data_IF_157235642318
#
_entry.id   IF_157235642318
#
_cell.length_a   1.000
_cell.length_b   1.000
_cell.length_c   1.000
_cell.angle_alpha   90.00
_cell.angle_beta   90.00
_cell.angle_gamma   90.00
#
_symmetry.space_group_name_H-M   'P 1'
#
loop_
_entity.id
_entity.type
_entity.pdbx_description
1 polymer ?
#
# COMPACT_ATOMS: atom_id res chain seq x y z
N UNK A 1 -13.06 6.91 -3.72
CA UNK A 1 -11.76 6.37 -4.62
C UNK A 1 -10.62 6.36 -3.68
N UNK A 2 -9.94 5.76 -3.68
CA UNK A 2 -8.96 5.71 -2.83
C UNK A 2 -7.12 6.09 -3.08
N UNK A 3 -6.46 6.92 -2.23
CA UNK A 3 -4.95 7.30 -2.69
C UNK A 3 -4.28 6.78 -2.12
N UNK A 4 -3.24 5.89 -3.13
CA UNK A 4 -2.36 4.85 -2.85
C UNK A 4 -0.66 5.71 -2.82
N UNK A 5 0.17 5.58 -1.34
CA UNK A 5 0.54 5.83 -1.45
C UNK A 5 2.20 5.16 -1.53
N UNK A 6 3.38 4.76 -2.49
CA UNK A 6 4.63 4.22 -1.80
C UNK A 6 5.53 4.76 -1.79
N UNK A 7 5.93 4.19 -0.56
CA UNK A 7 7.43 4.77 0.31
C UNK A 7 8.66 3.63 0.01
N UNK A 8 9.87 4.44 0.11
CA UNK A 8 10.80 3.49 0.11
C UNK A 8 11.10 2.33 -1.15
N UNK A 9 11.63 1.17 -0.61
CA UNK A 9 11.75 -0.01 -1.96
C UNK A 9 10.47 -0.36 -2.28
N UNK A 10 9.74 0.06 -2.01
CA UNK A 10 8.47 -0.08 -2.68
C UNK A 10 8.28 0.40 -3.83
N UNK A 11 8.54 1.69 -3.76
CA UNK A 11 8.46 2.97 -4.68
C UNK A 11 9.09 2.97 -5.63
N UNK A 12 11.02 2.57 -5.26
CA UNK A 12 12.40 2.43 -6.04
C UNK A 12 11.98 0.77 -7.00
N UNK A 13 11.47 0.28 -6.79
CA UNK A 13 11.46 -1.34 -7.45
C UNK A 13 10.84 -1.38 -8.28
N UNK A 14 9.16 -0.79 -7.61
CA UNK A 14 7.87 -0.32 -8.94
C UNK A 14 8.09 0.45 -9.70
N UNK A 15 8.38 1.89 -9.16
CA UNK A 15 8.31 2.96 -10.48
C UNK A 15 7.11 3.79 -9.77
N UNK A 16 6.56 2.96 -8.92
CA UNK A 16 5.00 3.89 -8.55
C UNK A 16 4.96 4.82 -7.23
N UNK A 17 4.93 5.95 -7.86
CA UNK A 17 5.20 7.21 -6.34
C UNK A 17 3.31 7.21 -5.57
N UNK A 18 2.35 7.06 -6.86
CA UNK A 18 1.24 7.61 -5.99
C UNK A 18 0.10 6.87 -6.96
N UNK A 19 -1.00 6.09 -6.61
CA UNK A 19 -1.79 5.53 -7.47
C UNK A 19 -3.12 5.71 -7.03
N UNK A 20 -4.32 6.04 -7.56
CA UNK A 20 -5.49 5.95 -7.05
C UNK A 20 -6.47 4.96 -7.53
N UNK A 21 -6.95 4.28 -6.26
CA UNK A 21 -7.93 2.46 -6.75
C UNK A 21 -9.04 3.03 -6.06
N UNK A 22 -10.40 2.14 -7.24
CA UNK A 22 -11.26 1.99 -6.10
C UNK A 22 -11.06 1.03 -5.23
N UNK A 23 -11.24 0.76 -3.82
CA UNK A 23 -11.37 -0.13 -3.02
C UNK A 23 -12.35 0.30 -2.03
N UNK A 24 -12.77 -0.75 -1.48
CA UNK A 24 -13.39 -1.04 0.09
C UNK A 24 -12.73 -1.32 1.22
N UNK A 25 -11.60 -2.10 0.63
CA UNK A 25 -11.32 -3.12 2.02
C UNK A 25 -9.37 -3.16 1.55
N UNK A 26 -8.56 -3.11 2.24
CA UNK A 26 -7.13 -3.08 1.99
C UNK A 26 -6.79 -4.26 1.42
N UNK A 27 -7.42 -5.34 1.46
CA UNK A 27 -7.19 -6.19 0.57
C UNK A 27 -6.91 -6.00 -0.81
N UNK A 28 -7.90 -5.48 -1.18
CA UNK A 28 -8.88 -4.68 -2.59
C UNK A 28 -7.04 -3.95 -3.29
N UNK A 29 -6.71 -3.04 -2.01
CA UNK A 29 -5.45 -2.20 -2.71
C UNK A 29 -4.54 -3.07 -2.71
N UNK A 30 -3.96 -4.54 -2.31
CA UNK A 30 -2.65 -5.02 -2.14
C UNK A 30 -3.19 -5.72 -3.22
N UNK A 31 -4.46 -6.48 -3.90
CA UNK A 31 -4.25 -7.09 -5.05
C UNK A 31 -4.29 -6.66 -6.29
N UNK A 32 -4.36 -4.83 -6.50
CA UNK A 32 -4.23 -4.08 -6.86
C UNK A 32 -2.60 -4.02 -7.37
N UNK A 33 -2.39 -3.42 -6.17
CA UNK A 33 -0.31 -3.51 -6.32
C UNK A 33 0.18 -4.79 -6.83
N UNK A 34 -0.32 -5.74 -6.80
CA UNK A 34 0.47 -7.49 -7.30
C UNK A 34 0.18 -7.18 -8.65
N UNK A 35 -1.19 -6.52 -9.27
CA UNK A 35 -1.36 -6.71 -10.74
C UNK A 35 -0.20 -5.56 -11.29
N UNK A 36 -0.19 -4.91 -10.10
CA UNK A 36 0.73 -3.77 -11.25
C UNK A 36 2.33 -4.75 -11.01
N UNK A 37 2.34 -5.79 -10.39
CA UNK A 37 4.04 -6.93 -10.42
C UNK A 37 4.43 -6.65 -9.35
N UNK A 38 3.95 -6.03 -8.10
CA UNK A 38 4.59 -5.62 -7.13
C UNK A 38 4.37 -6.98 -6.37
N UNK A 39 5.74 -7.93 -6.18
CA UNK A 39 5.37 -9.22 -5.15
C UNK A 39 4.66 -8.94 -3.86
N UNK A 40 3.79 -10.17 -3.74
CA UNK A 40 3.05 -10.71 -2.47
C UNK A 40 4.68 -10.65 -1.16
N UNK A 41 5.78 -11.28 -1.74
CA UNK A 41 6.76 -10.89 -1.05
C UNK A 41 7.03 -9.46 -0.41
N UNK A 42 6.76 -8.45 -1.04
CA UNK A 42 7.43 -7.35 -0.52
C UNK A 42 6.15 -6.50 0.11
N UNK A 43 4.84 -6.74 -0.32
CA UNK A 43 4.26 -6.30 0.37
C UNK A 43 3.32 -7.18 1.80
N UNK A 44 3.75 -8.19 1.60
CA UNK A 44 3.53 -8.76 3.37
C UNK A 44 4.43 -8.12 4.28
N UNK A 45 5.39 -7.55 4.50
CA UNK A 45 6.02 -6.71 5.35
C UNK A 45 6.13 -5.38 5.30
N UNK A 46 5.72 -4.58 4.48
CA UNK A 46 5.21 -3.36 4.41
C UNK A 46 4.55 -2.68 5.54
N UNK A 47 4.66 -1.65 6.12
CA UNK A 47 4.12 -0.76 7.19
C UNK A 47 2.97 -0.44 6.22
N UNK A 48 1.53 -0.79 7.02
CA UNK A 48 0.35 -0.01 6.19
C UNK A 48 0.06 1.32 7.30
N UNK A 49 -0.38 2.24 6.76
CA UNK A 49 -0.78 4.07 7.23
C UNK A 49 -2.54 3.95 6.66
N UNK A 50 -3.05 4.37 7.26
CA UNK A 50 -4.13 4.80 6.60
C UNK A 50 -4.45 6.13 7.35
N UNK A 51 -4.50 6.92 6.23
CA UNK A 51 -4.73 8.57 6.96
C UNK A 51 -3.63 8.80 8.37
N UNK A 52 -2.37 8.32 7.99
CA UNK A 52 -1.77 8.48 9.06
C UNK A 52 -1.69 7.62 10.38
N UNK A 53 -2.44 7.23 10.42
CA UNK A 53 -2.60 6.31 11.43
C UNK A 53 -2.37 4.55 11.11
N UNK A 54 -1.79 3.78 11.70
CA UNK A 54 -1.39 2.22 11.46
C UNK A 54 -2.40 1.15 11.39
N UNK A 55 -2.56 0.68 10.38
CA UNK A 55 -3.38 0.03 9.76
C UNK A 55 -3.02 -1.50 9.77
N UNK A 56 -3.99 -2.72 8.84
CA UNK A 56 -3.33 -4.18 8.74
C UNK A 56 -3.91 -4.23 7.71
N UNK A 57 -3.64 -5.57 7.06
CA UNK A 57 -4.20 -5.90 5.84
C UNK A 57 -5.77 -6.41 5.61
N UNK A 58 -6.16 -5.92 7.43
CA UNK A 58 -7.91 -6.74 6.81
C UNK A 58 -8.70 -5.29 7.21
N UNK A 59 -8.01 -3.81 7.01
CA UNK A 59 -8.53 -2.50 7.74
C UNK A 59 -9.52 -2.10 6.14
N UNK A 60 -10.41 -1.32 6.54
CA UNK A 60 -11.73 -1.22 5.71
C UNK A 60 -11.54 0.04 5.68
N UNK A 61 -11.50 0.07 4.06
CA UNK A 61 -11.14 1.55 3.37
C UNK A 61 -12.69 2.10 3.29
N UNK A 62 -12.53 3.39 3.31
CA UNK A 62 -13.62 4.78 3.00
C UNK A 62 -13.43 5.63 1.94
N UNK A 63 -14.09 5.67 0.90
CA UNK A 63 -13.73 6.92 0.09
C UNK A 63 -13.04 8.29 0.26
N UNK A 64 -12.07 8.46 -0.34
CA UNK A 64 -11.50 9.97 0.21
C UNK A 64 -9.99 9.44 0.55
N UNK A 65 -9.75 7.67 1.85
CA UNK A 65 -8.91 7.51 2.67
C UNK A 65 -7.65 7.93 1.54
N UNK A 66 -6.75 8.38 2.12
CA UNK A 66 -5.38 7.94 2.03
C UNK A 66 -4.31 6.98 2.33
N UNK A 67 -3.73 5.93 1.62
CA UNK A 67 -3.12 4.85 2.07
C UNK A 67 -1.63 4.70 2.10
N UNK A 68 -0.59 4.96 2.95
CA UNK A 68 0.86 4.77 2.88
C UNK A 68 1.27 3.25 2.82
N UNK A 69 2.12 2.62 2.07
CA UNK A 69 2.46 1.74 2.47
C UNK A 69 4.58 2.28 1.84
N UNK A 70 5.24 1.28 2.65
CA UNK A 70 6.16 1.54 3.19
C UNK A 70 6.95 0.18 3.40
N UNK A 71 8.03 -0.10 2.72
CA UNK A 71 8.74 -1.53 2.69
C UNK A 71 9.17 -1.20 4.37
N UNK A 72 9.83 -2.22 5.20
CA UNK A 72 10.42 -1.99 6.18
C UNK A 72 11.51 -1.72 6.03
N UNK A 73 12.72 -1.07 7.33
CA UNK A 73 13.66 -0.48 7.18
C UNK A 73 14.73 -1.71 6.95
N UNK A 74 15.66 -1.81 5.72
CA UNK A 74 16.31 -2.66 6.02
C UNK A 74 17.42 -2.88 7.21
N UNK A 75 17.56 -3.79 7.64
CA UNK A 75 18.54 -4.06 8.49
C UNK A 75 18.09 -4.06 9.95
N UNK A 76 16.97 -3.13 9.92
CA UNK A 76 16.39 -2.45 11.40
C UNK A 76 15.23 -3.99 11.44
#
# INVERSE_FOLDING_TARGET
MITVKLYGLLRIDSGIKERKIEATHMKDVLDDLMAQGISRKDLSGCVILINGKSASKRSVLHNGDVVQLMSPVAGG
#
